data_IF_878846809641
#
_entry.id   IF_878846809641
#
_cell.length_a   1.000
_cell.length_b   1.000
_cell.length_c   1.000
_cell.angle_alpha   90.00
_cell.angle_beta   90.00
_cell.angle_gamma   90.00
#
_symmetry.space_group_name_H-M   'P 1'
#
loop_
_entity.id
_entity.type
_entity.pdbx_description
1 polymer ?
#
# COMPACT_ATOMS: atom_id res chain seq x y z
N UNK A 1 14.55 -16.76 -9.40
CA UNK A 1 14.68 -15.32 -8.91
C UNK A 1 15.09 -14.69 -9.53
N UNK A 2 14.12 -13.66 -10.14
CA UNK A 2 14.52 -12.52 -10.85
C UNK A 2 13.46 -11.33 -10.45
N UNK A 3 14.03 -10.74 -9.50
CA UNK A 3 13.47 -9.67 -8.92
C UNK A 3 13.57 -8.69 -10.30
N UNK A 4 12.35 -8.44 -10.98
CA UNK A 4 11.65 -7.64 -11.88
C UNK A 4 12.06 -5.88 -11.10
N UNK A 5 13.45 -5.44 -11.22
CA UNK A 5 13.76 -4.31 -11.06
C UNK A 5 12.49 -3.24 -11.51
N UNK A 6 11.59 -3.36 -11.05
CA UNK A 6 10.62 -2.31 -11.68
C UNK A 6 11.14 -0.81 -11.14
N UNK A 7 11.58 0.01 -11.49
CA UNK A 7 11.96 1.74 -11.84
C UNK A 7 10.73 2.36 -11.96
N UNK A 8 11.29 3.68 -11.41
CA UNK A 8 9.91 4.87 -11.30
C UNK A 8 9.82 5.20 -13.21
N UNK A 9 8.67 5.26 -13.06
CA UNK A 9 8.16 5.64 -14.40
C UNK A 9 7.65 6.89 -14.20
N UNK A 10 8.20 8.10 -14.54
CA UNK A 10 6.95 9.46 -14.17
C UNK A 10 6.78 9.81 -15.91
N UNK A 11 5.35 9.94 -15.32
CA UNK A 11 4.44 9.90 -16.60
C UNK A 11 3.63 11.66 -16.05
N UNK A 12 4.45 12.98 -17.54
CA UNK A 12 4.00 13.93 -17.13
C UNK A 12 3.95 14.78 -18.37
N UNK A 13 3.01 15.72 -19.05
CA UNK A 13 2.94 16.37 -20.04
C UNK A 13 4.04 17.39 -20.04
N UNK A 14 4.08 17.66 -18.42
CA UNK A 14 5.25 19.07 -18.11
C UNK A 14 7.06 18.56 -18.33
N UNK A 15 7.37 19.68 -19.11
CA UNK A 15 9.09 19.10 -19.13
C UNK A 15 9.48 20.29 -17.96
N UNK A 16 10.53 20.06 -16.87
CA UNK A 16 11.24 20.60 -16.44
C UNK A 16 11.74 22.06 -16.95
N UNK A 17 11.48 23.25 -16.37
CA UNK A 17 11.12 24.49 -17.01
C UNK A 17 11.75 25.45 -16.26
N UNK A 18 12.69 26.52 -16.51
CA UNK A 18 13.16 27.70 -15.40
C UNK A 18 14.10 27.42 -14.72
N UNK A 19 14.40 27.49 -13.30
CA UNK A 19 15.10 26.81 -12.42
C UNK A 19 15.01 24.96 -12.00
N UNK A 20 14.41 24.90 -12.53
CA UNK A 20 13.53 23.14 -12.36
C UNK A 20 15.24 22.27 -12.14
N UNK A 21 15.38 22.23 -13.74
CA UNK A 21 16.32 21.32 -14.04
C UNK A 21 17.58 21.62 -13.33
N UNK A 22 17.71 22.91 -12.89
CA UNK A 22 19.36 22.97 -11.83
C UNK A 22 18.93 22.77 -10.39
N UNK A 23 17.61 22.73 -9.94
CA UNK A 23 17.29 22.27 -8.73
C UNK A 23 17.47 21.15 -8.79
N UNK A 24 16.80 20.34 -9.52
CA UNK A 24 17.00 18.70 -9.69
C UNK A 24 18.31 18.03 -9.71
N UNK A 25 18.82 18.68 -10.72
CA UNK A 25 20.20 18.30 -10.69
C UNK A 25 21.22 18.59 -9.29
N UNK A 26 20.99 19.49 -8.68
CA UNK A 26 21.71 19.81 -7.71
C UNK A 26 20.82 19.02 -6.01
N UNK A 27 19.65 18.63 -6.52
CA UNK A 27 19.02 17.98 -5.02
C UNK A 27 20.00 16.17 -5.31
N UNK A 28 19.83 15.87 -6.26
CA UNK A 28 20.37 14.69 -6.73
C UNK A 28 21.79 14.35 -6.64
N UNK A 29 22.39 15.58 -6.98
CA UNK A 29 23.88 15.15 -6.58
C UNK A 29 24.42 15.62 -5.48
N UNK A 30 23.48 16.08 -4.62
CA UNK A 30 23.46 16.23 -3.26
C UNK A 30 23.18 15.06 -2.42
N UNK A 31 21.97 14.54 -2.87
CA UNK A 31 21.97 13.53 -2.63
C UNK A 31 22.84 11.78 -2.36
N UNK A 32 23.15 12.11 -3.43
CA UNK A 32 24.64 10.84 -4.21
C UNK A 32 25.96 11.37 -3.45
N UNK A 33 25.97 12.58 -3.04
CA UNK A 33 27.48 12.92 -2.17
C UNK A 33 26.98 12.69 -0.56
N UNK A 34 25.78 12.00 -0.32
CA UNK A 34 25.40 11.82 0.88
C UNK A 34 25.32 12.93 1.78
N UNK A 35 24.55 14.29 1.19
CA UNK A 35 24.30 15.13 2.09
C UNK A 35 23.19 14.72 2.84
N UNK A 36 23.15 14.87 4.38
CA UNK A 36 22.11 14.73 5.63
C UNK A 36 20.91 15.23 4.87
N UNK A 37 21.03 16.81 4.60
CA UNK A 37 19.70 17.18 4.82
C UNK A 37 19.82 17.78 3.07
N UNK A 38 18.45 18.77 2.36
CA UNK A 38 18.56 19.82 1.46
C UNK A 38 17.15 20.34 1.91
N UNK A 39 17.52 21.44 1.48
CA UNK A 39 16.12 22.37 1.43
C UNK A 39 15.67 22.73 -0.17
N UNK A 40 14.57 22.66 -0.84
CA UNK A 40 13.99 22.95 -1.75
C UNK A 40 13.03 24.30 -1.41
N UNK A 41 13.70 25.82 -2.11
CA UNK A 41 12.88 26.82 -2.03
C UNK A 41 12.18 27.54 -2.92
N UNK A 42 10.94 27.09 -3.18
CA UNK A 42 9.83 27.66 -4.03
C UNK A 42 8.42 28.53 -3.75
N UNK A 43 8.31 29.70 -4.52
CA UNK A 43 6.83 29.94 -4.23
C UNK A 43 6.28 29.01 -4.37
N UNK A 44 4.72 29.25 -3.99
CA UNK A 44 3.59 28.49 -4.32
C UNK A 44 3.26 28.61 -5.84
N UNK A 45 3.17 27.55 -6.44
CA UNK A 45 2.69 27.01 -7.71
C UNK A 45 4.28 27.27 -8.85
N UNK A 46 5.32 27.01 -7.79
CA UNK A 46 6.33 26.95 -8.78
C UNK A 46 6.66 25.56 -9.14
N UNK A 47 5.82 24.11 -9.03
CA UNK A 47 6.37 23.17 -9.47
C UNK A 47 7.03 22.11 -8.34
N UNK A 48 6.82 22.69 -7.33
CA UNK A 48 8.02 22.19 -6.44
C UNK A 48 7.74 20.45 -6.41
N UNK A 49 6.95 20.11 -5.93
CA UNK A 49 6.00 18.34 -6.23
C UNK A 49 6.32 17.73 -7.71
N UNK A 50 6.29 18.49 -8.53
CA UNK A 50 7.05 17.54 -9.87
C UNK A 50 8.28 18.07 -10.04
N UNK A 51 9.29 18.89 -9.47
CA UNK A 51 10.96 18.87 -9.35
C UNK A 51 10.77 18.11 -8.38
N UNK A 52 10.44 17.25 -6.90
CA UNK A 52 10.41 16.45 -6.24
C UNK A 52 10.33 14.90 -6.79
N UNK A 53 9.04 14.85 -7.97
CA UNK A 53 8.92 13.48 -8.46
C UNK A 53 10.17 13.56 -9.87
N UNK A 54 10.60 14.52 -10.17
CA UNK A 54 11.58 14.38 -11.55
C UNK A 54 13.25 13.58 -10.31
N UNK A 55 13.34 14.13 -9.10
CA UNK A 55 14.41 13.61 -8.18
C UNK A 55 14.20 12.05 -7.79
N UNK A 56 13.05 11.93 -7.80
CA UNK A 56 12.54 10.50 -6.98
C UNK A 56 12.51 9.71 -8.46
N UNK A 57 12.09 9.73 -9.49
CA UNK A 57 12.68 8.77 -10.65
C UNK A 57 14.00 8.82 -10.85
N UNK A 58 14.92 10.16 -10.79
CA UNK A 58 16.49 9.62 -11.26
C UNK A 58 17.32 8.57 -10.00
N UNK A 59 16.49 8.71 -8.82
CA UNK A 59 17.24 8.07 -7.85
C UNK A 59 16.82 6.79 -7.60
N UNK A 60 15.79 6.36 -7.96
CA UNK A 60 15.07 5.44 -8.08
C UNK A 60 15.08 4.57 -6.72
N UNK A 61 14.85 4.69 -5.66
CA UNK A 61 15.05 4.87 -4.04
C UNK A 61 13.45 4.65 -3.37
N UNK A 62 13.28 4.05 -2.80
CA UNK A 62 11.74 4.13 -2.01
C UNK A 62 11.76 5.43 -0.92
N UNK A 63 10.94 5.93 -1.26
CA UNK A 63 10.59 7.86 -0.89
C UNK A 63 9.17 7.55 0.13
N UNK A 64 9.72 8.32 1.36
CA UNK A 64 8.60 8.92 2.11
C UNK A 64 8.38 10.16 1.87
N UNK A 65 7.25 10.47 1.87
CA UNK A 65 6.59 11.73 1.65
C UNK A 65 5.70 12.40 2.78
N UNK A 66 6.60 13.17 3.96
CA UNK A 66 5.78 13.41 5.17
C UNK A 66 5.14 14.99 4.87
N UNK A 67 3.71 14.47 5.44
CA UNK A 67 3.01 16.14 5.39
C UNK A 67 2.29 16.15 7.02
N UNK A 68 2.16 17.47 7.05
CA UNK A 68 1.52 17.81 8.69
C UNK A 68 0.37 17.61 9.16
N UNK A 69 -0.47 17.33 7.43
CA UNK A 69 -2.05 17.01 8.13
C UNK A 69 -2.63 15.74 6.83
N UNK A 70 -3.67 15.34 7.31
CA UNK A 70 -4.19 14.42 6.10
C UNK A 70 -4.98 15.15 4.97
N UNK A 71 -5.34 16.31 5.17
CA UNK A 71 -5.78 17.00 3.57
C UNK A 71 -4.39 17.11 3.00
N UNK A 72 -3.36 17.74 3.11
CA UNK A 72 -1.95 17.79 1.91
C UNK A 72 -1.40 16.51 1.72
N UNK A 73 -1.97 15.72 2.82
CA UNK A 73 -0.97 14.31 2.15
C UNK A 73 -1.84 13.60 1.25
N UNK A 74 -3.25 14.24 1.29
CA UNK A 74 -4.12 13.48 0.27
C UNK A 74 -3.98 13.86 -0.98
N UNK A 75 -3.27 15.28 -1.27
CA UNK A 75 -3.14 16.07 -2.00
C UNK A 75 -1.82 15.68 -2.92
N UNK A 76 -0.71 15.37 -1.92
CA UNK A 76 0.53 15.09 -2.80
C UNK A 76 0.23 13.36 -2.72
N UNK A 77 -0.42 12.46 -2.24
CA UNK A 77 -0.69 11.29 -2.79
C UNK A 77 -1.66 11.01 -4.50
N UNK A 78 -2.22 11.80 -4.09
CA UNK A 78 -3.46 12.31 -5.81
C UNK A 78 -2.32 13.07 -6.99
N UNK A 79 -1.04 13.75 -6.33
CA UNK A 79 -0.19 14.39 -7.40
C UNK A 79 0.78 13.28 -7.90
N UNK A 80 1.24 12.63 -6.77
CA UNK A 80 2.33 11.40 -6.81
C UNK A 80 1.86 10.42 -7.86
N UNK A 81 0.60 9.47 -7.28
CA UNK A 81 -0.16 8.87 -8.26
C UNK A 81 -0.50 9.42 -9.83
N UNK A 82 -0.68 10.39 -9.83
CA UNK A 82 -0.88 11.28 -11.42
C UNK A 82 0.48 10.76 -11.85
N UNK A 83 1.63 11.25 -11.31
CA UNK A 83 3.19 11.10 -11.91
C UNK A 83 4.10 10.04 -12.12
N UNK A 84 2.98 8.88 -11.04
CA UNK A 84 3.69 7.21 -10.98
C UNK A 84 2.55 6.25 -11.25
N UNK A 85 1.77 6.48 -12.27
CA UNK A 85 0.63 5.53 -12.38
C UNK A 85 0.95 4.02 -12.38
N UNK A 86 2.21 3.58 -13.19
CA UNK A 86 2.23 2.22 -12.57
C UNK A 86 3.16 2.16 -11.69
N UNK A 87 3.86 2.42 -10.66
CA UNK A 87 4.58 2.45 -9.35
C UNK A 87 3.83 2.14 -8.24
N UNK A 88 4.48 2.17 -6.51
CA UNK A 88 3.42 1.67 -5.61
C UNK A 88 3.55 3.66 -5.26
N UNK A 89 2.56 3.97 -5.05
CA UNK A 89 2.42 5.34 -4.71
C UNK A 89 1.24 4.82 -3.36
N UNK A 90 1.58 5.00 -2.49
CA UNK A 90 0.82 4.66 -1.01
C UNK A 90 0.77 5.66 -0.17
N UNK A 91 -0.82 5.61 0.58
CA UNK A 91 -1.68 6.53 1.12
C UNK A 91 -1.48 5.99 3.05
N UNK A 92 -0.66 6.95 3.48
CA UNK A 92 -0.41 6.38 4.60
C UNK A 92 -0.96 7.72 6.48
N UNK A 93 -2.32 7.54 6.25
CA UNK A 93 -2.26 8.55 7.61
C UNK A 93 -3.25 7.42 8.34
N UNK A 94 -3.59 8.72 9.77
CA UNK A 94 -4.55 7.79 10.85
C UNK A 94 -5.79 7.53 10.11
N UNK A 95 -5.75 6.37 10.44
CA UNK A 95 -7.45 5.65 10.65
C UNK A 95 -8.47 5.85 11.17
N UNK A 96 -8.61 7.09 11.98
CA UNK A 96 -9.68 7.56 12.48
C UNK A 96 -10.11 8.97 12.13
N UNK A 97 -11.44 8.75 11.54
CA UNK A 97 -12.16 9.94 11.52
C UNK A 97 -12.50 10.80 12.33
N UNK A 98 -12.90 10.21 13.46
CA UNK A 98 -14.07 10.73 14.45
C UNK A 98 -12.96 10.14 15.93
N UNK A 99 -12.48 11.45 16.90
CA UNK A 99 -12.02 11.16 18.19
C UNK A 99 -12.99 12.05 18.64
N UNK A 100 -14.31 11.69 20.11
CA UNK A 100 -14.79 12.18 20.95
C UNK A 100 -13.95 11.66 22.08
N UNK A 101 -12.97 12.37 22.94
CA UNK A 101 -12.76 12.08 24.52
C UNK A 101 -13.91 11.91 25.34
N UNK A 102 -13.83 10.94 26.20
CA UNK A 102 -15.17 10.85 27.26
C UNK A 102 -14.90 12.39 28.29
N UNK A 103 -16.10 12.64 28.30
CA UNK A 103 -15.91 13.98 29.10
C UNK A 103 -17.69 14.02 29.87
N UNK A 104 -17.55 14.43 31.12
CA UNK A 104 -18.55 14.52 32.10
C UNK A 104 -18.94 16.16 31.73
N UNK A 105 -20.28 16.22 32.11
CA UNK A 105 -20.73 18.01 32.08
C UNK A 105 -21.59 17.93 33.51
N UNK A 106 -21.07 18.54 34.40
CA UNK A 106 -21.71 18.65 35.68
C UNK A 106 -22.63 18.97 36.14
N UNK A 107 -23.39 19.96 35.25
CA UNK A 107 -24.37 20.84 34.86
C UNK A 107 -25.40 20.50 34.88
N UNK A 108 -25.17 18.80 34.29
CA UNK A 108 -26.66 18.61 33.06
C UNK A 108 -26.40 16.87 33.57
N UNK A 109 -25.47 16.38 34.67
CA UNK A 109 -25.45 15.00 35.11
C UNK A 109 -25.10 14.47 33.60
N UNK A 110 -24.54 14.54 32.42
CA UNK A 110 -24.55 14.35 31.33
C UNK A 110 -22.88 13.51 31.07
N UNK A 111 -22.91 12.41 31.46
CA UNK A 111 -21.57 11.72 31.24
C UNK A 111 -21.67 11.50 29.31
N UNK A 112 -20.38 12.26 28.53
CA UNK A 112 -20.00 12.01 27.53
C UNK A 112 -19.14 10.81 26.88
N UNK A 113 -19.77 9.40 26.25
CA UNK A 113 -18.43 8.24 26.28
C UNK A 113 -17.85 8.52 25.10
N UNK A 114 -17.04 7.94 25.20
CA UNK A 114 -15.65 8.09 24.01
C UNK A 114 -16.11 7.02 23.18
N UNK A 115 -15.96 8.07 21.68
CA UNK A 115 -16.55 7.97 20.40
C UNK A 115 -15.47 7.58 19.52
N UNK A 116 -15.17 6.45 19.15
CA UNK A 116 -14.12 6.12 17.76
C UNK A 116 -14.39 5.58 16.70
N UNK A 117 -14.49 6.63 15.39
CA UNK A 117 -15.21 5.92 14.32
C UNK A 117 -13.60 5.32 13.50
N UNK A 118 -13.69 4.04 12.95
CA UNK A 118 -12.65 3.72 12.45
C UNK A 118 -12.99 4.15 10.84
N UNK A 119 -12.18 4.72 10.37
CA UNK A 119 -12.03 4.53 8.60
C UNK A 119 -11.51 3.00 7.57
N UNK A 120 -12.48 2.41 7.80
CA UNK A 120 -12.30 0.78 6.68
C UNK A 120 -11.31 1.15 5.65
N UNK A 121 -11.46 2.43 4.88
CA UNK A 121 -11.13 2.32 3.66
C UNK A 121 -9.54 3.17 3.90
N UNK A 122 -9.63 3.94 4.79
CA UNK A 122 -8.07 4.47 5.09
C UNK A 122 -6.98 2.94 5.67
N UNK A 123 -7.75 2.00 6.24
CA UNK A 123 -7.09 1.42 7.46
C UNK A 123 -6.02 -0.03 6.03
N UNK A 124 -7.68 -0.14 5.10
CA UNK A 124 -6.93 -1.18 3.75
C UNK A 124 -5.84 -0.18 3.11
N UNK A 125 -5.67 0.93 3.07
CA UNK A 125 -4.75 1.72 2.49
C UNK A 125 -3.30 2.15 3.33
N UNK A 126 -3.50 1.89 4.23
CA UNK A 126 -2.44 1.52 5.22
C UNK A 126 -1.92 -0.11 5.02
N UNK A 127 -2.63 -0.85 5.15
CA UNK A 127 -1.81 -2.30 5.31
C UNK A 127 -1.81 -2.40 3.70
N UNK A 128 -2.18 -1.77 2.34
CA UNK A 128 -1.55 -1.58 1.07
C UNK A 128 0.23 -1.25 0.93
N UNK A 129 0.16 -0.19 1.84
CA UNK A 129 1.73 0.70 2.22
C UNK A 129 2.37 -0.74 2.86
N UNK A 130 2.03 -1.19 3.99
CA UNK A 130 2.71 -2.03 4.18
C UNK A 130 3.36 -3.38 3.54
N UNK A 131 2.09 -4.02 2.92
CA UNK A 131 2.16 -4.76 1.76
C UNK A 131 3.55 -4.29 0.86
N UNK A 132 3.04 -3.54 0.14
CA UNK A 132 4.22 -2.65 -0.64
C UNK A 132 5.68 -2.68 -0.19
N UNK A 133 5.92 -2.22 0.87
CA UNK A 133 7.08 -1.87 1.66
C UNK A 133 7.88 -3.93 1.86
N UNK A 134 7.19 -4.60 2.28
CA UNK A 134 7.26 -5.92 2.40
C UNK A 134 7.69 -6.70 1.24
N UNK A 135 6.73 -6.43 0.24
CA UNK A 135 7.08 -7.24 -1.11
C UNK A 135 8.45 -7.23 -1.78
N UNK A 136 9.31 -6.20 -0.94
CA UNK A 136 11.04 -6.46 -1.82
C UNK A 136 10.91 -5.45 -2.31
N UNK A 137 9.62 -4.85 -3.22
CA UNK A 137 9.78 -3.63 -4.61
C UNK A 137 10.45 -2.72 -4.15
N UNK A 138 11.36 -1.80 -4.90
CA UNK A 138 11.89 -0.28 -4.65
C UNK A 138 11.67 0.73 -5.28
N UNK A 139 10.74 0.47 -6.42
CA UNK A 139 9.54 1.74 -6.61
C UNK A 139 8.32 2.09 -5.84
N UNK A 140 8.62 2.32 -4.55
CA UNK A 140 7.43 2.92 -3.74
C UNK A 140 7.83 4.08 -3.12
N UNK A 141 6.70 4.51 -3.03
CA UNK A 141 6.15 5.95 -2.47
C UNK A 141 5.28 5.73 -1.59
N UNK A 142 5.52 6.09 0.00
CA UNK A 142 4.44 6.11 0.74
C UNK A 142 4.32 7.87 1.23
N UNK A 143 3.42 8.32 1.02
CA UNK A 143 2.33 9.44 1.11
C UNK A 143 1.86 9.26 2.53
N UNK A 144 2.32 10.48 3.87
CA UNK A 144 2.22 9.94 4.78
C UNK A 144 2.07 11.38 5.79
N UNK A 145 1.23 11.59 6.77
CA UNK A 145 1.01 12.46 7.52
C UNK A 145 2.00 11.95 9.36
N UNK A 146 1.82 12.45 10.08
CA UNK A 146 2.59 12.13 11.27
C UNK A 146 2.12 10.85 11.93
N UNK A 147 1.19 10.07 11.47
CA UNK A 147 0.97 9.40 11.85
C UNK A 147 1.79 7.68 11.40
N UNK A 148 2.64 8.10 10.50
CA UNK A 148 3.68 7.11 10.06
C UNK A 148 5.05 6.57 11.49
N UNK A 149 4.74 7.65 12.84
CA UNK A 149 5.06 7.19 13.65
C UNK A 149 4.91 6.15 14.35
N UNK A 150 3.76 5.91 14.38
CA UNK A 150 2.55 4.68 15.17
C UNK A 150 2.43 3.69 14.11
N UNK A 151 3.64 2.62 14.44
CA UNK A 151 3.68 1.48 13.66
C UNK A 151 2.13 0.50 13.69
N UNK A 152 1.55 -0.38 12.61
CA UNK A 152 0.63 -1.29 12.67
C UNK A 152 1.48 -2.68 13.28
N UNK A 153 2.33 -2.62 13.83
CA UNK A 153 2.85 -4.00 14.59
C UNK A 153 4.07 -4.14 13.80
N UNK A 154 4.27 -5.77 14.63
CA UNK A 154 6.40 -5.65 14.03
C UNK A 154 6.49 -5.82 12.80
N UNK A 155 7.37 -6.04 12.28
CA UNK A 155 7.86 -6.07 10.52
C UNK A 155 7.91 -7.66 10.46
N UNK A 156 8.55 -8.13 12.05
CA UNK A 156 8.72 -10.27 11.63
C UNK A 156 7.02 -10.36 12.22
N UNK A 157 6.15 -10.04 12.53
CA UNK A 157 5.14 -10.59 12.64
C UNK A 157 4.10 -10.51 11.31
N UNK A 158 4.67 -9.49 10.69
CA UNK A 158 4.22 -9.51 8.99
C UNK A 158 4.77 -10.36 8.40
N UNK A 159 6.25 -10.46 8.39
CA UNK A 159 7.14 -10.89 7.62
C UNK A 159 6.89 -13.04 7.47
N UNK A 160 6.87 -12.93 8.84
CA UNK A 160 6.12 -15.01 9.39
C UNK A 160 5.15 -15.36 8.76
N UNK A 161 4.20 -14.25 8.34
CA UNK A 161 2.43 -14.64 7.60
C UNK A 161 2.72 -14.49 6.25
N UNK A 162 3.61 -14.28 5.45
CA UNK A 162 3.63 -14.07 4.26
C UNK A 162 3.69 -15.42 3.77
N UNK A 163 2.64 -15.66 2.95
CA UNK A 163 2.53 -16.87 1.66
C UNK A 163 2.81 -16.64 0.93
N UNK A 164 3.81 -17.27 0.24
CA UNK A 164 4.60 -17.25 -1.05
C UNK A 164 3.72 -18.76 -1.43
N UNK A 165 3.31 -18.22 -2.94
CA UNK A 165 2.71 -19.22 -4.14
C UNK A 165 3.01 -18.96 -5.26
N UNK A 166 3.55 -20.43 -5.75
CA UNK A 166 4.06 -20.28 -7.09
C UNK A 166 2.91 -21.28 -8.00
N UNK A 167 2.78 -21.27 -9.30
CA UNK A 167 2.29 -22.06 -10.54
C UNK A 167 2.88 -23.42 -10.19
N UNK A 168 2.59 -24.17 -11.09
CA UNK A 168 3.23 -25.82 -10.78
C UNK A 168 3.87 -26.09 -9.02
N UNK A 169 3.20 -25.42 -8.01
CA UNK A 169 3.93 -26.17 -6.46
C UNK A 169 3.21 -26.79 -6.22
N UNK A 170 3.17 -27.98 -6.32
CA UNK A 170 2.65 -28.75 -5.07
C UNK A 170 2.64 -28.78 -3.68
N UNK A 171 1.17 -28.41 -2.97
CA UNK A 171 1.06 -28.45 -1.98
C UNK A 171 -0.35 -28.66 -1.64
N UNK A 172 -0.54 -29.86 -0.68
CA UNK A 172 -1.83 -30.08 -0.61
C UNK A 172 -2.74 -29.27 0.17
N UNK A 173 -4.11 -29.28 -0.69
CA UNK A 173 -5.00 -27.77 -0.72
C UNK A 173 -5.44 -27.95 1.31
N UNK A 174 -5.23 -28.53 1.80
CA UNK A 174 -5.16 -28.36 3.14
C UNK A 174 -4.23 -27.63 3.77
N UNK A 175 -2.93 -28.05 3.67
CA UNK A 175 -2.09 -27.06 3.92
C UNK A 175 -2.07 -25.71 3.98
N UNK A 176 -2.33 -25.13 2.64
CA UNK A 176 -2.57 -24.09 2.25
C UNK A 176 -3.72 -22.98 3.25
N UNK A 177 -4.64 -24.20 3.58
CA UNK A 177 -5.91 -23.28 4.12
C UNK A 177 -5.45 -23.46 5.87
N UNK A 178 -4.52 -24.01 6.18
CA UNK A 178 -3.70 -23.94 7.55
C UNK A 178 -3.16 -22.64 7.46
N UNK A 179 -2.32 -22.32 6.70
CA UNK A 179 -1.53 -21.11 6.59
C UNK A 179 -2.03 -20.36 6.87
N UNK A 180 -3.61 -19.97 5.70
CA UNK A 180 -4.37 -19.05 5.34
C UNK A 180 -5.13 -18.98 7.03
N UNK A 181 -5.42 -19.83 7.71
CA UNK A 181 -6.00 -19.57 8.91
C UNK A 181 -4.57 -19.13 9.97
N UNK A 182 -3.70 -19.90 9.73
CA UNK A 182 -2.23 -19.13 10.85
C UNK A 182 -2.10 -17.63 10.19
N UNK A 183 -2.24 -16.90 9.21
CA UNK A 183 -2.53 -16.08 8.52
C UNK A 183 -3.63 -14.94 8.78
N UNK A 184 -3.81 -15.58 10.37
CA UNK A 184 -5.76 -14.47 9.90
C UNK A 184 -7.01 -14.40 9.72
N UNK A 185 -6.68 -15.59 8.30
CA UNK A 185 -7.16 -15.36 7.40
C UNK A 185 -8.95 -16.32 8.38
N UNK A 186 -10.17 -15.64 7.70
CA UNK A 186 -11.22 -16.79 8.40
C UNK A 186 -11.70 -16.91 7.00
N UNK A 187 -12.26 -18.53 7.51
CA UNK A 187 -12.81 -18.77 6.32
C UNK A 187 -14.41 -18.66 6.28
N UNK A 188 -15.17 -18.15 5.08
CA UNK A 188 -16.50 -17.70 4.98
C UNK A 188 -17.41 -18.23 3.34
N UNK A 189 -17.54 -19.18 3.58
CA UNK A 189 -18.51 -19.90 2.05
C UNK A 189 -19.54 -19.23 1.53
N UNK A 190 -20.05 -18.19 2.54
CA UNK A 190 -21.15 -17.54 2.36
C UNK A 190 -21.24 -16.26 1.87
N UNK A 191 -20.01 -15.73 2.53
CA UNK A 191 -19.71 -13.99 2.47
C UNK A 191 -18.40 -13.81 2.42
N UNK A 192 -17.70 -13.27 1.31
CA UNK A 192 -16.29 -12.96 0.69
C UNK A 192 -16.19 -11.49 1.12
N UNK A 193 -15.49 -11.20 2.48
CA UNK A 193 -15.50 -10.29 2.84
C UNK A 193 -13.69 -10.30 3.08
N UNK A 194 -13.16 -9.05 3.41
CA UNK A 194 -11.79 -8.70 3.58
C UNK A 194 -11.70 -9.56 4.63
N UNK A 195 -10.03 -10.13 4.66
CA UNK A 195 -9.95 -11.06 5.25
C UNK A 195 -10.36 -12.52 5.58
N UNK A 196 -11.57 -13.10 4.39
CA UNK A 196 -12.18 -14.05 4.39
C UNK A 196 -11.33 -14.60 2.83
N UNK A 197 -11.76 -16.10 3.40
CA UNK A 197 -11.64 -16.86 2.02
C UNK A 197 -12.44 -18.09 1.81
N UNK A 198 -13.08 -18.58 0.96
CA UNK A 198 -13.93 -19.42 0.63
C UNK A 198 -13.28 -20.70 -0.26
N UNK A 199 -13.79 -21.82 -0.30
CA UNK A 199 -13.20 -22.94 -1.12
C UNK A 199 -14.73 -23.64 -1.92
N UNK A 200 -13.89 -23.71 -3.14
CA UNK A 200 -15.19 -24.68 -3.85
C UNK A 200 -14.79 -25.55 -5.15
N UNK A 201 -14.86 -26.72 -4.31
CA UNK A 201 -14.06 -27.68 -5.09
C UNK A 201 -12.62 -27.79 -4.95
N UNK A 202 -11.86 -27.68 -6.04
CA UNK A 202 -10.70 -26.95 -6.46
C UNK A 202 -10.09 -25.64 -6.27
N UNK A 203 -10.62 -24.64 -6.12
CA UNK A 203 -10.60 -23.54 -6.06
C UNK A 203 -10.83 -22.71 -4.57
N UNK A 204 -9.67 -22.51 -4.40
CA UNK A 204 -9.83 -21.09 -3.21
C UNK A 204 -9.80 -19.87 -3.45
N UNK A 205 -10.65 -18.86 -3.27
CA UNK A 205 -10.78 -17.69 -3.45
C UNK A 205 -10.44 -16.77 -1.96
N UNK A 206 -9.39 -15.93 -2.08
CA UNK A 206 -8.65 -15.57 -0.83
C UNK A 206 -9.38 -13.36 -1.07
N UNK A 207 -9.94 -13.03 -0.13
CA UNK A 207 -10.62 -11.65 -0.02
C UNK A 207 -9.29 -10.90 1.00
N UNK A 208 -8.05 -10.28 0.29
CA UNK A 208 -6.98 -9.72 0.76
C UNK A 208 -7.70 -8.46 1.24
N UNK A 209 -6.72 -8.36 2.86
CA UNK A 209 -7.14 -7.15 3.62
C UNK A 209 -7.22 -5.95 2.63
N UNK A 210 -6.02 -5.65 2.15
CA UNK A 210 -5.10 -4.43 1.67
C UNK A 210 -6.01 -4.56 0.26
N UNK A 211 -6.35 -4.99 -0.59
CA UNK A 211 -6.70 -5.21 -1.98
C UNK A 211 -8.54 -5.04 -2.29
N UNK A 212 -8.94 -4.60 -3.30
CA UNK A 212 -10.36 -4.71 -4.04
C UNK A 212 -10.24 -5.79 -5.01
N UNK A 213 -9.89 -6.49 -4.90
CA UNK A 213 -9.73 -7.45 -6.04
C UNK A 213 -9.52 -8.97 -5.52
N UNK A 214 -9.88 -10.04 -6.03
CA UNK A 214 -9.58 -11.32 -5.08
C UNK A 214 -8.12 -12.19 -5.35
N UNK A 215 -7.48 -13.05 -4.68
CA UNK A 215 -6.54 -13.74 -5.77
C UNK A 215 -7.37 -15.32 -5.59
N UNK A 216 -7.61 -15.79 -6.57
CA UNK A 216 -7.81 -16.87 -6.66
C UNK A 216 -6.92 -18.47 -6.98
N UNK A 217 -6.63 -19.39 -6.16
CA UNK A 217 -5.68 -20.51 -6.43
C UNK A 217 -6.54 -21.68 -6.82
N UNK A 218 -6.10 -21.86 -8.25
CA UNK A 218 -7.11 -23.03 -8.77
C UNK A 218 -5.97 -24.32 -8.65
N UNK A 219 -6.67 -25.36 -8.43
CA UNK A 219 -5.93 -26.64 -7.89
C UNK A 219 -6.11 -27.76 -9.08
N UNK A 220 -4.94 -28.76 -9.40
CA UNK A 220 -5.04 -29.64 -9.90
C UNK A 220 -4.38 -31.12 -8.99
N UNK A 221 -5.71 -31.72 -8.58
CA UNK A 221 -5.02 -32.46 -7.67
C UNK A 221 -4.50 -31.82 -6.49
N UNK A 222 -2.70 -32.25 -6.12
CA UNK A 222 -2.34 -31.35 -5.04
C UNK A 222 -1.38 -30.13 -5.52
N UNK A 223 -1.56 -29.99 -6.98
CA UNK A 223 -0.46 -28.98 -7.68
C UNK A 223 -1.27 -27.79 -7.76
N UNK A 224 -0.85 -26.16 -7.53
CA UNK A 224 -1.14 -24.71 -8.16
C UNK A 224 -0.93 -25.07 -9.67
N UNK A 225 -2.37 -25.20 -10.20
CA UNK A 225 -2.71 -24.74 -11.72
C UNK A 225 -2.48 -23.60 -12.04
N UNK A 226 -3.38 -22.68 -11.43
CA UNK A 226 -3.00 -21.13 -12.21
C UNK A 226 -3.57 -20.64 -10.48
N UNK A 227 -3.06 -19.36 -10.43
CA UNK A 227 -3.08 -18.01 -9.62
C UNK A 227 -3.49 -16.90 -10.71
N UNK A 228 -4.28 -16.84 -10.20
CA UNK A 228 -5.49 -15.26 -10.71
C UNK A 228 -5.82 -14.26 -9.51
N UNK A 229 -5.91 -13.12 -9.65
CA UNK A 229 -6.59 -12.06 -9.56
C UNK A 229 -7.53 -11.69 -10.37
N UNK A 230 -8.90 -11.25 -9.57
CA UNK A 230 -10.33 -11.83 -9.81
C UNK A 230 -11.37 -10.60 -9.24
N UNK A 231 -11.94 -9.99 -10.13
CA UNK A 231 -13.03 -8.66 -9.92
C UNK A 231 -14.27 -9.34 -9.02
N UNK A 232 -14.37 -9.05 -7.73
CA UNK A 232 -14.94 -9.68 -6.83
C UNK A 232 -16.63 -9.58 -7.13
N UNK A 233 -17.09 -8.50 -8.43
CA UNK A 233 -18.27 -8.19 -8.53
C UNK A 233 -18.28 -8.87 -9.96
N UNK A 234 -17.98 -8.96 -10.97
CA UNK A 234 -17.96 -9.41 -11.93
C UNK A 234 -17.43 -11.20 -12.34
N UNK A 235 -16.84 -11.05 -11.12
CA UNK A 235 -16.01 -12.44 -11.28
C UNK A 235 -14.78 -12.50 -12.29
N UNK A 236 -14.54 -11.46 -13.47
CA UNK A 236 -13.18 -11.23 -14.71
C UNK A 236 -12.12 -11.56 -14.08
N UNK A 237 -11.43 -12.50 -14.79
CA UNK A 237 -10.41 -12.36 -14.58
C UNK A 237 -9.64 -11.65 -14.67
N UNK A 238 -8.18 -10.66 -13.97
CA UNK A 238 -8.08 -9.27 -14.36
C UNK A 238 -6.17 -9.78 -14.48
N UNK A 239 -5.85 -10.87 -13.93
CA UNK A 239 -4.29 -10.74 -14.48
C UNK A 239 -4.21 -11.99 -13.70
N UNK A 240 -3.17 -13.09 -14.20
CA UNK A 240 -2.33 -14.39 -14.12
C UNK A 240 -1.12 -14.20 -13.61
N UNK A 241 -0.80 -15.01 -12.72
CA UNK A 241 0.42 -14.95 -11.87
C UNK A 241 1.38 -16.49 -12.03
N UNK A 242 2.64 -16.38 -12.05
CA UNK A 242 3.59 -17.46 -12.20
C UNK A 242 4.18 -17.47 -10.64
N UNK A 243 3.90 -16.35 -9.76
CA UNK A 243 4.48 -16.04 -8.34
C UNK A 243 3.61 -14.75 -8.03
N UNK A 244 2.74 -15.51 -6.86
CA UNK A 244 2.53 -14.73 -5.90
C UNK A 244 2.67 -14.30 -4.51
#
# INVERSE_FOLDING_TARGET
MGLLFVMFQLESPYKPTGDQPQAIQALVDGINAGAEAQVLLGVTGSGKTFTVANVIQQLNRPTLIMSHNKTLAAQLYSEMKAFFPHNAVEYFVSYYDYYQPEAYIPSTDLYIEKDLSINEEIDRLRLSAVAALLSGRKDVIIVSSVSCIYGLGSPQDFTENVIELKRGQVIPMDTLLKQLVSAQYIRNDAELARGRFRVKGDTIDIALAYADYLVRIEFFGNEIDAILTVDPISGQVLEEFEHY
#
